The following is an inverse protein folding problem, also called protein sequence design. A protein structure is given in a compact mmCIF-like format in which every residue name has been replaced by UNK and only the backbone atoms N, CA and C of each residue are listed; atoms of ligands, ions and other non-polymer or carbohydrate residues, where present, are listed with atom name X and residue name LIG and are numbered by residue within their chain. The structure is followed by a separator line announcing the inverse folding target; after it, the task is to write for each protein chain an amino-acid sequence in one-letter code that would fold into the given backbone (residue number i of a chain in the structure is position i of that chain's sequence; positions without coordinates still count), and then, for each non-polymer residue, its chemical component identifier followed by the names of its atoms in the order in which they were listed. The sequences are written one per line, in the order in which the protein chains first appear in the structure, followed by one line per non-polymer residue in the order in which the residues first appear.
data_IF_625493518267
#
_entry.id   IF_625493518267
#
_cell.length_a   1.000
_cell.length_b   1.000
_cell.length_c   1.000
_cell.angle_alpha   90.00
_cell.angle_beta   90.00
_cell.angle_gamma   90.00
#
_symmetry.space_group_name_H-M   'P 1'
#
loop_
_entity.id
_entity.type
_entity.pdbx_description
1 polymer ?
#
# COMPACT_ATOMS: atom_id res chain seq x y z
N UNK A 1 -11.81 -1.53 -23.12
CA UNK A 1 -10.98 -1.15 -24.26
C UNK A 1 -11.17 -1.87 -25.64
N UNK A 2 -10.88 -3.39 -25.24
CA UNK A 2 -11.07 -4.37 -26.42
C UNK A 2 -12.63 -4.07 -26.96
N UNK A 3 -13.55 -3.32 -26.83
CA UNK A 3 -14.96 -3.54 -26.79
C UNK A 3 -15.42 -2.77 -28.31
N UNK A 4 -14.45 -1.74 -28.49
CA UNK A 4 -15.25 -1.06 -29.63
C UNK A 4 -14.85 -1.29 -31.12
N UNK A 5 -13.73 -2.35 -31.28
CA UNK A 5 -13.34 -2.18 -32.86
C UNK A 5 -14.10 -3.32 -33.28
N UNK A 6 -13.97 -4.58 -32.26
CA UNK A 6 -15.15 -5.50 -32.62
C UNK A 6 -16.51 -5.56 -32.55
N UNK A 7 -17.04 -4.49 -31.56
CA UNK A 7 -18.33 -4.89 -31.60
C UNK A 7 -18.27 -3.80 -33.04
N UNK A 8 -17.81 -2.83 -33.46
CA UNK A 8 -18.04 -2.25 -34.43
C UNK A 8 -17.96 -2.62 -35.92
N UNK A 9 -17.28 -4.34 -35.94
CA UNK A 9 -17.20 -4.81 -37.30
C UNK A 9 -17.80 -6.42 -37.19
N UNK A 10 -18.79 -6.70 -35.99
CA UNK A 10 -19.66 -7.44 -36.06
C UNK A 10 -20.44 -7.74 -37.52
N UNK A 11 -20.41 -8.61 -38.21
CA UNK A 11 -20.39 -8.78 -39.68
C UNK A 11 -19.62 -8.54 -40.23
N UNK A 12 -18.87 -7.60 -40.50
CA UNK A 12 -18.02 -7.08 -41.34
C UNK A 12 -17.24 -8.37 -42.14
N UNK A 13 -16.61 -8.22 -43.45
CA UNK A 13 -15.32 -9.57 -43.58
C UNK A 13 -14.04 -9.00 -43.00
N UNK A 14 -14.02 -7.80 -41.94
CA UNK A 14 -12.47 -7.20 -41.44
C UNK A 14 -13.08 -7.71 -40.15
N UNK A 15 -14.13 -8.35 -39.51
CA UNK A 15 -14.24 -9.07 -38.46
C UNK A 15 -13.55 -9.77 -37.73
N UNK A 16 -12.66 -10.26 -38.41
CA UNK A 16 -11.71 -11.81 -38.16
C UNK A 16 -10.19 -11.09 -37.15
N UNK A 17 -10.49 -12.12 -36.51
CA UNK A 17 -9.59 -11.72 -35.42
C UNK A 17 -8.26 -11.42 -35.81
N UNK A 18 -7.43 -11.92 -36.67
CA UNK A 18 -6.01 -11.06 -37.13
C UNK A 18 -7.04 -9.77 -37.54
N UNK A 19 -7.95 -9.35 -37.84
CA UNK A 19 -8.05 -8.13 -38.50
C UNK A 19 -7.90 -7.42 -37.22
N UNK A 20 -8.83 -7.72 -36.45
CA UNK A 20 -9.21 -6.84 -35.13
C UNK A 20 -7.75 -6.40 -34.47
N UNK A 21 -6.99 -8.00 -34.11
CA UNK A 21 -5.56 -7.56 -33.55
C UNK A 21 -4.73 -6.39 -34.44
N UNK A 22 -4.95 -6.47 -35.78
CA UNK A 22 -3.57 -5.87 -36.36
C UNK A 22 -4.97 -3.75 -35.66
N UNK A 23 -5.78 -4.09 -36.25
CA UNK A 23 -6.48 -2.78 -35.95
C UNK A 23 -6.28 -2.08 -34.70
N UNK A 24 -6.30 -3.03 -33.54
CA UNK A 24 -5.99 -2.61 -31.61
C UNK A 24 -4.66 -2.05 -31.55
N UNK A 25 -3.70 -3.07 -32.37
CA UNK A 25 -1.77 -2.66 -32.00
C UNK A 25 -2.21 -1.70 -32.89
N UNK A 26 -2.50 -1.11 -33.51
CA UNK A 26 -2.34 0.15 -34.27
C UNK A 26 -2.92 1.71 -33.79
N UNK A 27 -4.47 0.82 -32.80
CA UNK A 27 -5.10 2.33 -32.09
C UNK A 27 -3.95 2.29 -30.84
N UNK A 28 -3.75 1.28 -30.20
CA UNK A 28 -2.96 1.31 -28.95
C UNK A 28 -1.69 2.12 -29.59
N UNK A 29 -0.76 1.58 -30.46
CA UNK A 29 0.50 2.23 -30.77
C UNK A 29 0.49 4.00 -31.47
N UNK A 30 -1.13 4.30 -31.83
CA UNK A 30 -0.62 5.70 -32.90
C UNK A 30 -2.06 6.30 -32.56
N UNK A 31 -3.22 6.19 -32.44
CA UNK A 31 -4.33 6.57 -32.26
C UNK A 31 -4.54 6.94 -30.55
N UNK A 32 -4.77 6.39 -30.45
CA UNK A 32 -4.64 6.00 -28.69
C UNK A 32 -3.89 7.07 -27.88
N UNK A 33 -2.42 7.20 -28.29
CA UNK A 33 -1.61 8.59 -28.31
C UNK A 33 -1.76 9.39 -28.42
N UNK A 34 -2.84 9.46 -29.88
CA UNK A 34 -2.63 11.16 -30.53
C UNK A 34 -4.24 11.54 -30.34
N UNK A 35 -4.84 10.95 -29.16
CA UNK A 35 -6.37 10.81 -29.07
C UNK A 35 -6.13 12.13 -28.41
N UNK A 36 -6.78 13.46 -28.74
CA UNK A 36 -7.08 14.40 -28.06
C UNK A 36 -8.05 15.12 -27.44
N UNK A 37 -9.17 14.98 -28.82
CA UNK A 37 -9.92 15.56 -28.71
C UNK A 37 -11.03 14.77 -28.66
N UNK A 38 -12.62 14.58 -28.32
CA UNK A 38 -14.04 13.88 -28.24
C UNK A 38 -14.82 14.79 -30.25
N UNK A 39 -14.49 15.67 -30.16
CA UNK A 39 -14.83 16.53 -31.32
C UNK A 39 -13.99 16.66 -33.10
N UNK A 40 -12.86 15.45 -32.83
CA UNK A 40 -12.39 14.97 -33.80
C UNK A 40 -12.71 13.42 -34.17
N UNK A 41 -12.08 13.36 -35.77
CA UNK A 41 -12.65 11.96 -36.35
C UNK A 41 -10.97 11.55 -36.49
N UNK A 42 -10.68 10.11 -36.42
CA UNK A 42 -9.54 9.58 -36.19
C UNK A 42 -9.76 8.01 -37.28
N UNK A 43 -8.66 8.40 -37.44
CA UNK A 43 -8.33 6.91 -38.60
C UNK A 43 -7.31 5.96 -37.93
N UNK A 44 -7.60 4.67 -38.78
CA UNK A 44 -6.91 3.16 -38.15
C UNK A 44 -6.54 2.90 -39.86
N UNK A 45 -5.31 2.98 -40.50
CA UNK A 45 -4.98 2.15 -41.69
C UNK A 45 -4.62 0.88 -41.42
N UNK A 46 -4.93 -0.28 -41.33
CA UNK A 46 -4.71 -1.77 -41.33
C UNK A 46 -4.71 -2.56 -42.67
N UNK A 47 -5.18 -2.04 -44.05
CA UNK A 47 -5.71 -3.04 -44.80
C UNK A 47 -4.67 -2.31 -46.21
N UNK A 48 -4.78 -2.41 -47.29
CA UNK A 48 -4.73 -2.12 -49.13
C UNK A 48 -6.14 -1.09 -49.36
N UNK A 49 -5.83 -0.42 -50.35
CA UNK A 49 -6.13 0.17 -50.76
C UNK A 49 -7.43 -0.19 -51.73
N UNK A 50 -7.72 -1.68 -51.76
CA UNK A 50 -8.93 -2.14 -52.36
C UNK A 50 -9.61 -3.03 -51.10
N UNK A 51 -9.33 -2.57 -50.25
CA UNK A 51 -10.30 -3.26 -48.95
C UNK A 51 -11.28 -1.94 -48.82
N UNK A 52 -12.37 -2.57 -48.48
CA UNK A 52 -13.62 -1.56 -48.53
C UNK A 52 -14.78 -2.74 -48.29
N UNK A 53 -15.41 -1.91 -47.00
CA UNK A 53 -16.59 -2.42 -46.59
C UNK A 53 -17.34 -1.09 -45.98
N UNK A 54 -17.79 -0.14 -46.66
CA UNK A 54 -18.87 1.11 -46.76
C UNK A 54 -19.77 0.79 -45.29
N UNK A 55 -20.33 -0.38 -45.47
CA UNK A 55 -21.40 -0.42 -43.70
C UNK A 55 -20.81 0.13 -42.73
N UNK A 56 -19.86 -0.35 -42.96
CA UNK A 56 -19.22 -0.39 -41.03
C UNK A 56 -17.95 0.83 -41.35
N UNK A 57 -17.43 1.55 -42.69
CA UNK A 57 -17.24 2.88 -42.31
C UNK A 57 -15.35 2.73 -43.15
N UNK A 58 -15.75 1.91 -43.31
CA UNK A 58 -14.10 0.76 -44.19
C UNK A 58 -13.59 1.40 -45.40
N UNK A 59 -12.86 2.29 -46.02
CA UNK A 59 -12.94 2.84 -47.40
C UNK A 59 -11.01 2.72 -47.36
N UNK A 60 -10.88 1.97 -48.60
CA UNK A 60 -9.77 1.79 -48.79
C UNK A 60 -8.10 1.29 -47.69
N UNK A 61 -8.59 0.12 -46.83
CA UNK A 61 -8.02 -0.14 -45.65
C UNK A 61 -7.84 0.44 -45.07
N UNK A 62 -9.10 1.76 -44.58
CA UNK A 62 -8.70 2.48 -43.45
C UNK A 62 -10.10 2.91 -42.68
N UNK A 63 -10.42 2.48 -41.77
CA UNK A 63 -11.71 2.49 -40.71
C UNK A 63 -11.85 4.00 -40.11
N UNK A 64 -12.62 4.38 -40.42
CA UNK A 64 -13.14 5.95 -39.38
C UNK A 64 -13.60 5.57 -37.98
N UNK A 65 -12.78 6.22 -37.48
CA UNK A 65 -13.53 6.12 -35.59
C UNK A 65 -14.19 7.66 -35.03
N UNK A 66 -15.00 8.16 -34.40
CA UNK A 66 -14.88 9.22 -33.79
C UNK A 66 -14.79 9.19 -33.13
N UNK A 67 -14.22 10.43 -32.81
CA UNK A 67 -13.44 10.97 -30.93
C UNK A 67 -14.43 11.01 -29.83
N UNK A 68 -16.20 10.49 -30.19
CA UNK A 68 -17.26 10.66 -29.30
C UNK A 68 -16.53 9.19 -28.39
N UNK A 69 -16.86 7.85 -29.67
CA UNK A 69 -17.04 6.72 -29.41
C UNK A 69 -15.24 6.49 -28.53
N UNK A 70 -14.27 6.72 -29.22
CA UNK A 70 -12.79 6.62 -28.70
C UNK A 70 -13.06 7.51 -27.00
N UNK A 71 -13.66 8.35 -26.58
CA UNK A 71 -13.67 9.39 -25.39
C UNK A 71 -14.06 8.27 -24.42
N UNK A 72 -15.89 7.39 -24.31
CA UNK A 72 -16.01 6.17 -23.83
C UNK A 72 -14.76 5.58 -23.31
N UNK A 73 -13.81 5.48 -24.10
CA UNK A 73 -13.07 4.20 -23.62
C UNK A 73 -11.95 4.95 -22.72
N UNK A 74 -12.38 5.84 -22.87
CA UNK A 74 -11.45 6.57 -21.64
C UNK A 74 -12.48 7.13 -20.53
N UNK A 75 -13.60 7.43 -20.58
CA UNK A 75 -14.50 7.97 -19.24
C UNK A 75 -14.58 6.78 -17.67
N UNK A 76 -14.57 5.76 -17.90
CA UNK A 76 -14.52 4.86 -16.68
C UNK A 76 -13.16 5.50 -16.10
N UNK A 77 -11.85 5.89 -16.66
CA UNK A 77 -11.32 5.79 -16.22
C UNK A 77 -10.80 7.51 -15.45
N UNK A 78 -11.36 8.05 -16.20
CA UNK A 78 -11.91 10.02 -15.98
C UNK A 78 -12.24 10.27 -14.98
N UNK A 79 -13.60 9.46 -14.92
CA UNK A 79 -14.83 9.53 -13.56
C UNK A 79 -14.38 8.84 -12.42
N UNK A 80 -13.53 7.33 -12.28
CA UNK A 80 -12.41 6.63 -11.32
C UNK A 80 -11.43 7.82 -10.85
N UNK A 81 -10.73 9.00 -11.66
CA UNK A 81 -9.65 9.77 -11.02
C UNK A 81 -10.74 10.91 -11.01
N UNK A 82 -11.86 11.51 -10.76
CA UNK A 82 -12.36 12.54 -10.44
C UNK A 82 -12.68 12.37 -9.20
N UNK A 83 -13.81 10.89 -8.79
CA UNK A 83 -13.98 10.52 -7.89
C UNK A 83 -13.34 10.64 -6.53
N UNK A 84 -11.69 10.00 -6.92
CA UNK A 84 -10.39 9.97 -6.20
C UNK A 84 -10.39 11.26 -5.14
N UNK A 85 -10.23 12.27 -6.25
CA UNK A 85 -9.43 13.59 -5.98
C UNK A 85 -10.58 14.52 -5.13
N UNK A 86 -11.95 14.25 -5.27
CA UNK A 86 -12.78 14.63 -4.59
C UNK A 86 -13.01 14.36 -3.43
N UNK A 87 -12.96 12.75 -3.19
CA UNK A 87 -12.78 12.08 -1.83
C UNK A 87 -11.47 12.99 -1.00
N UNK A 88 -10.60 13.26 -1.45
CA UNK A 88 -9.24 13.46 -1.00
C UNK A 88 -9.58 14.85 -0.74
N UNK A 89 -10.00 16.07 -1.46
CA UNK A 89 -10.45 17.32 -1.35
C UNK A 89 -11.28 17.57 -0.13
N UNK A 90 -12.37 16.69 -0.43
CA UNK A 90 -13.33 16.58 1.12
C UNK A 90 -12.59 16.14 2.13
N UNK A 91 -11.76 15.18 2.54
CA UNK A 91 -11.17 14.90 3.35
C UNK A 91 -10.12 15.73 4.64
N UNK A 92 -10.15 16.52 3.34
CA UNK A 92 -8.44 17.44 3.64
C UNK A 92 -8.99 18.27 4.39
N UNK A 93 -8.00 18.62 5.67
CA UNK A 93 -7.55 20.03 6.67
C UNK A 93 -7.61 20.94 6.07
N UNK A 94 -6.59 21.12 4.59
CA UNK A 94 -5.90 21.85 4.43
C UNK A 94 -6.22 22.53 2.80
N UNK A 95 -6.64 23.66 2.42
CA UNK A 95 -7.44 23.45 0.91
C UNK A 95 -6.34 23.12 -0.01
N UNK A 96 -6.74 22.29 -0.67
CA UNK A 96 -5.53 21.20 -1.95
C UNK A 96 -5.98 22.63 -3.20
N UNK A 97 -4.95 23.49 -3.81
CA UNK A 97 -4.99 24.04 -5.25
C UNK A 97 -4.38 23.78 -6.05
N UNK A 98 -3.53 22.66 -5.68
CA UNK A 98 -3.45 22.57 -7.08
C UNK A 98 -2.80 20.62 -7.55
N UNK A 99 -3.10 20.04 -8.60
CA UNK A 99 -2.92 18.86 -8.80
C UNK A 99 -2.22 18.91 -10.06
N UNK A 100 -0.67 17.66 -9.56
CA UNK A 100 0.28 17.47 -10.29
C UNK A 100 -0.41 15.81 -11.19
N UNK A 101 -0.31 15.95 -12.68
CA UNK A 101 -0.54 14.77 -13.30
C UNK A 101 0.77 14.28 -13.84
N UNK A 102 0.72 13.23 -13.36
CA UNK A 102 2.33 12.81 -14.05
C UNK A 102 2.28 11.05 -14.37
N UNK A 103 2.68 10.93 -14.96
CA UNK A 103 2.79 8.97 -15.21
C UNK A 103 2.21 9.47 -17.22
N UNK A 104 2.53 7.89 -17.87
CA UNK A 104 2.26 7.83 -18.88
C UNK A 104 1.12 8.29 -19.49
N UNK A 105 -0.30 8.15 -18.84
CA UNK A 105 -1.38 8.55 -19.17
C UNK A 105 -1.46 10.24 -19.00
N UNK A 106 -1.17 11.17 -17.71
CA UNK A 106 -0.67 12.38 -18.27
C UNK A 106 -0.41 12.98 -19.62
N UNK A 107 0.07 12.06 -20.50
CA UNK A 107 0.15 12.39 -21.61
C UNK A 107 -0.63 12.46 -22.53
N UNK A 108 -1.69 12.41 -22.15
CA UNK A 108 -3.09 12.54 -23.26
C UNK A 108 -3.77 14.13 -22.54
N UNK A 109 -3.59 14.57 -23.71
CA UNK A 109 -4.34 15.95 -24.34
C UNK A 109 -5.79 15.69 -23.51
N UNK A 110 -6.22 14.31 -23.75
CA UNK A 110 -7.81 14.77 -23.38
C UNK A 110 -8.06 14.45 -21.87
N UNK A 111 -7.30 14.04 -21.16
CA UNK A 111 -7.35 13.50 -20.30
C UNK A 111 -6.96 14.89 -19.34
N UNK A 112 -6.08 15.85 -19.76
CA UNK A 112 -5.91 16.60 -19.19
C UNK A 112 -6.75 17.84 -19.39
N UNK A 113 -7.04 17.85 -20.62
CA UNK A 113 -8.29 18.94 -20.88
C UNK A 113 -9.50 18.60 -19.78
N UNK A 114 -9.91 17.34 -19.94
CA UNK A 114 -11.02 16.97 -18.71
C UNK A 114 -11.03 17.18 -17.80
N UNK A 115 -10.04 16.70 -16.89
CA UNK A 115 -9.91 17.18 -16.04
C UNK A 115 -9.92 18.51 -15.27
N UNK A 116 -9.17 19.10 -16.16
CA UNK A 116 -8.32 20.72 -15.99
C UNK A 116 -9.84 21.64 -16.23
N UNK A 117 -10.73 21.43 -17.36
CA UNK A 117 -12.25 21.69 -17.11
C UNK A 117 -13.02 21.27 -16.07
N UNK A 118 -12.90 20.30 -15.55
CA UNK A 118 -13.74 19.77 -14.03
C UNK A 118 -12.84 20.40 -13.31
N UNK A 119 -12.14 20.92 -12.91
CA UNK A 119 -11.08 20.65 -11.77
C UNK A 119 -11.11 22.35 -11.03
N UNK A 120 -10.77 23.22 -12.62
CA UNK A 120 -11.00 25.12 -12.63
C UNK A 120 -12.25 25.12 -11.80
N UNK A 121 -13.57 24.57 -11.80
CA UNK A 121 -14.49 24.93 -11.29
C UNK A 121 -14.21 25.00 -9.65
N UNK A 122 -13.81 24.34 -9.21
CA UNK A 122 -13.36 23.97 -7.99
C UNK A 122 -11.90 24.80 -7.40
N UNK A 123 -11.74 25.52 -8.07
CA UNK A 123 -10.20 26.04 -8.19
C UNK A 123 -9.23 25.60 -7.73
N UNK A 124 -8.91 24.37 -8.56
CA UNK A 124 -7.78 23.52 -8.31
C UNK A 124 -7.08 24.05 -9.61
N UNK A 125 -6.15 24.18 -9.59
CA UNK A 125 -5.11 24.32 -10.94
C UNK A 125 -4.18 22.77 -11.51
N UNK A 126 -5.29 22.67 -12.52
CA UNK A 126 -3.93 20.96 -12.84
C UNK A 126 -2.72 21.53 -13.40
N UNK A 127 -1.31 20.68 -13.28
CA UNK A 127 0.09 21.10 -14.02
C UNK A 127 0.42 19.94 -14.33
N UNK A 128 0.82 20.04 -15.49
CA UNK A 128 1.27 18.73 -15.93
C UNK A 128 3.16 19.73 -16.32
N UNK A 129 4.50 18.88 -15.33
CA UNK A 129 5.45 19.27 -15.39
C UNK A 129 5.95 18.81 -17.12
N UNK A 130 6.87 19.90 -17.37
CA UNK A 130 7.47 20.24 -19.01
C UNK A 130 8.19 18.87 -19.06
N UNK A 131 8.82 17.73 -18.58
CA UNK A 131 9.72 17.18 -18.87
C UNK A 131 9.08 15.67 -18.51
N UNK A 132 9.08 14.88 -19.52
CA UNK A 132 9.26 13.05 -19.34
C UNK A 132 8.42 12.95 -18.28
N UNK A 133 7.13 12.63 -18.45
CA UNK A 133 5.99 13.11 -17.52
C UNK A 133 6.32 11.29 -16.93
N UNK A 134 6.55 10.26 -17.86
CA UNK A 134 6.82 8.81 -17.37
C UNK A 134 7.83 8.65 -16.83
N UNK A 135 8.86 9.74 -16.08
CA UNK A 135 10.29 9.56 -15.21
C UNK A 135 10.48 10.38 -14.27
N UNK A 136 9.22 11.08 -13.98
CA UNK A 136 9.18 11.97 -12.68
C UNK A 136 9.55 11.59 -11.58
N UNK A 137 8.79 10.11 -11.53
CA UNK A 137 9.01 9.33 -10.28
C UNK A 137 10.68 8.93 -10.23
N UNK A 138 11.13 8.52 -11.34
CA UNK A 138 12.41 8.21 -10.88
C UNK A 138 13.60 9.37 -10.75
N UNK A 139 13.61 10.85 -11.65
CA UNK A 139 14.21 11.84 -11.40
C UNK A 139 14.04 12.23 -9.74
N UNK A 140 12.71 11.95 -9.57
CA UNK A 140 12.24 12.16 -7.97
C UNK A 140 12.92 11.36 -6.58
N UNK A 141 13.09 10.36 -7.28
CA UNK A 141 13.86 9.16 -6.25
C UNK A 141 14.95 9.43 -6.23
N UNK A 142 15.73 9.86 -7.26
CA UNK A 142 17.01 10.31 -7.56
C UNK A 142 17.68 11.55 -6.87
N UNK A 143 16.95 12.19 -7.10
CA UNK A 143 17.19 13.87 -6.56
C UNK A 143 17.08 13.91 -4.61
N UNK A 144 15.87 12.59 -4.39
CA UNK A 144 15.77 12.82 -2.99
C UNK A 144 17.07 11.24 -2.29
N UNK A 145 17.52 11.03 -2.99
CA UNK A 145 18.45 9.86 -2.40
C UNK A 145 19.65 10.98 -2.12
N UNK A 146 20.16 11.85 -3.08
CA UNK A 146 21.38 12.65 -3.47
C UNK A 146 20.91 13.86 -2.42
N UNK A 147 19.44 14.49 -2.32
CA UNK A 147 19.25 16.23 -1.49
C UNK A 147 18.29 15.12 -0.29
N UNK A 148 18.08 14.44 0.20
CA UNK A 148 17.52 14.04 1.07
C UNK A 148 16.53 15.25 1.67
N UNK A 149 15.46 15.62 0.78
CA UNK A 149 14.77 16.63 0.58
C UNK A 149 13.47 16.86 1.27
N UNK A 150 13.07 15.62 1.18
CA UNK A 150 12.16 15.01 2.58
C UNK A 150 11.96 14.64 3.20
N UNK A 151 11.71 15.17 4.47
CA UNK A 151 12.68 15.34 6.11
C UNK A 151 11.43 14.35 6.54
N UNK A 152 10.18 14.57 6.16
CA UNK A 152 8.94 14.25 6.86
C UNK A 152 7.74 13.39 6.26
N UNK A 153 7.60 12.38 6.32
CA UNK A 153 6.60 11.54 5.81
C UNK A 153 5.13 10.78 6.76
N UNK A 154 4.24 10.91 5.98
CA UNK A 154 3.05 10.63 6.74
C UNK A 154 2.74 9.26 6.59
N UNK A 155 2.65 8.14 8.37
CA UNK A 155 2.68 7.16 7.96
C UNK A 155 0.94 6.54 7.45
N UNK A 156 0.60 5.64 6.38
CA UNK A 156 -0.21 5.25 5.95
C UNK A 156 -1.12 4.01 6.62
N UNK A 157 -0.35 3.85 7.59
CA UNK A 157 -1.01 2.47 8.66
C UNK A 157 -0.97 2.68 9.33
N UNK A 158 -1.74 2.03 10.84
CA UNK A 158 -1.08 1.05 12.13
C UNK A 158 0.18 0.34 11.89
N UNK A 159 1.07 0.78 12.01
CA UNK A 159 2.51 -0.75 12.11
C UNK A 159 1.97 -1.03 13.94
N UNK A 160 2.46 -1.88 13.90
CA UNK A 160 2.45 -2.91 15.16
C UNK A 160 2.78 -4.51 15.14
N UNK A 161 2.42 -5.69 15.99
CA UNK A 161 2.78 -6.65 16.16
C UNK A 161 1.48 -7.06 17.21
N UNK A 162 1.00 -8.41 16.54
CA UNK A 162 0.11 -9.17 17.25
C UNK A 162 0.70 -9.56 19.05
N UNK A 163 0.20 -9.24 20.08
CA UNK A 163 0.57 -9.56 21.33
C UNK A 163 -1.10 -10.65 22.17
N UNK A 164 -0.26 -11.02 23.20
CA UNK A 164 -1.20 -11.54 24.14
C UNK A 164 -1.15 -10.35 25.48
N UNK A 165 -2.45 -10.14 25.97
CA UNK A 165 -3.30 -9.21 27.00
C UNK A 165 -3.36 -10.41 28.68
N UNK A 166 -3.44 -9.85 29.38
CA UNK A 166 -3.54 -10.32 30.75
C UNK A 166 -5.40 -10.06 31.06
N UNK A 167 -6.08 -11.60 30.95
CA UNK A 167 -7.34 -11.64 30.94
C UNK A 167 -7.79 -10.68 32.23
N UNK A 168 -8.38 -10.12 31.87
CA UNK A 168 -9.17 -8.98 32.70
C UNK A 168 -10.82 -9.36 33.04
N UNK A 169 -11.04 -10.24 33.59
CA UNK A 169 -12.35 -10.53 34.07
C UNK A 169 -13.67 -8.98 34.26
N UNK A 170 -12.85 -8.27 34.25
CA UNK A 170 -14.67 -6.93 33.96
C UNK A 170 -14.32 -6.54 32.48
N UNK A 171 -13.63 -7.19 31.57
CA UNK A 171 -13.51 -6.63 30.22
C UNK A 171 -14.54 -7.78 28.91
N UNK A 172 -15.70 -7.30 28.93
CA UNK A 172 -16.14 -7.89 27.84
C UNK A 172 -15.48 -8.73 26.50
N UNK A 173 -14.82 -7.94 26.35
CA UNK A 173 -13.72 -8.31 25.11
C UNK A 173 -13.21 -9.56 25.10
N UNK A 174 -12.74 -9.75 26.75
CA UNK A 174 -11.59 -10.95 26.90
C UNK A 174 -12.07 -11.70 27.46
N UNK A 175 -13.98 -11.53 28.40
CA UNK A 175 -14.68 -12.44 28.39
C UNK A 175 -15.19 -13.22 27.10
N UNK A 176 -15.76 -12.06 26.29
CA UNK A 176 -15.73 -13.31 25.14
C UNK A 176 -14.80 -14.23 24.27
N UNK A 177 -13.52 -14.13 24.57
CA UNK A 177 -12.29 -14.87 24.26
C UNK A 177 -11.89 -15.59 24.98
N UNK A 178 -12.20 -15.90 26.35
CA UNK A 178 -11.83 -16.90 27.75
C UNK A 178 -11.68 -18.35 27.11
N UNK A 179 -12.58 -18.83 26.49
CA UNK A 179 -12.24 -19.85 25.45
C UNK A 179 -10.86 -19.87 24.69
N UNK A 180 -10.09 -19.19 24.38
CA UNK A 180 -9.00 -18.94 24.31
C UNK A 180 -7.69 -18.37 24.98
N UNK A 181 -8.29 -18.26 26.44
CA UNK A 181 -7.57 -17.79 27.67
C UNK A 181 -6.09 -18.51 27.80
N UNK A 182 -4.82 -18.06 27.86
CA UNK A 182 -4.36 -19.37 28.71
C UNK A 182 -3.51 -19.05 30.06
N UNK A 183 -2.71 -20.07 30.31
CA UNK A 183 -1.93 -19.59 31.85
C UNK A 183 -0.39 -19.38 31.32
N UNK A 184 -0.22 -18.26 31.86
CA UNK A 184 1.37 -18.18 31.91
C UNK A 184 2.51 -18.57 32.96
N UNK A 185 3.92 -18.78 32.83
CA UNK A 185 4.25 -18.93 33.76
C UNK A 185 4.29 -19.16 35.86
N UNK A 186 4.19 -17.67 36.04
CA UNK A 186 3.78 -16.62 36.94
C UNK A 186 2.05 -17.94 37.50
N UNK A 187 1.55 -17.75 36.38
CA UNK A 187 -0.23 -18.72 36.91
C UNK A 187 -1.04 -17.83 36.34
N UNK A 188 -0.95 -16.09 36.45
CA UNK A 188 -1.76 -15.33 35.39
C UNK A 188 -2.32 -16.18 34.01
N UNK A 189 -3.49 -15.67 33.97
CA UNK A 189 -4.51 -16.02 32.64
C UNK A 189 -4.36 -15.51 31.50
N UNK A 190 -3.82 -15.02 30.16
CA UNK A 190 -3.24 -14.36 29.40
C UNK A 190 -4.93 -14.65 28.23
N UNK A 191 -4.82 -14.05 27.26
CA UNK A 191 -5.32 -13.79 26.16
C UNK A 191 -5.10 -13.91 24.51
N UNK A 192 -4.67 -14.26 23.92
CA UNK A 192 -4.41 -13.87 22.59
C UNK A 192 -4.90 -13.62 21.91
N UNK A 193 -4.13 -12.34 20.51
CA UNK A 193 -4.73 -11.89 19.67
C UNK A 193 -5.07 -10.61 19.73
N UNK A 194 -4.69 -10.05 20.40
CA UNK A 194 -4.71 -8.43 20.31
C UNK A 194 -3.61 -7.79 19.55
N UNK A 195 -3.38 -6.09 19.18
CA UNK A 195 -2.70 -6.24 18.35
C UNK A 195 -2.44 -4.70 18.82
N UNK A 196 -0.72 -5.14 18.86
CA UNK A 196 -0.16 -3.76 19.78
C UNK A 196 0.22 -2.92 18.67
N UNK A 197 -0.42 -1.40 18.77
CA UNK A 197 -0.15 -0.82 17.62
C UNK A 197 1.27 -0.41 18.02
N UNK A 198 2.67 0.45 17.20
CA UNK A 198 4.13 1.21 17.78
C UNK A 198 4.27 2.43 17.21
N UNK A 199 3.47 2.44 15.78
CA UNK A 199 3.71 3.23 15.18
C UNK A 199 1.96 3.89 14.32
N UNK A 200 1.06 4.61 15.19
CA UNK A 200 -0.26 4.39 14.64
C UNK A 200 -0.08 5.47 13.01
N UNK A 201 -0.83 5.10 12.90
CA UNK A 201 -1.36 5.61 11.28
C UNK A 201 -1.86 7.48 11.53
N UNK A 202 -1.59 8.48 10.07
CA UNK A 202 -1.24 9.87 10.34
C UNK A 202 0.10 10.07 11.06
N UNK A 203 0.41 9.10 11.33
CA UNK A 203 1.71 10.03 12.40
C UNK A 203 3.28 10.37 11.52
N UNK A 204 3.51 11.43 11.92
CA UNK A 204 4.75 12.22 11.16
C UNK A 204 5.90 11.80 11.51
N UNK A 205 6.51 10.94 10.81
CA UNK A 205 7.60 10.06 10.85
C UNK A 205 8.96 10.79 9.84
N UNK A 206 10.33 10.53 10.79
CA UNK A 206 11.58 11.13 10.47
C UNK A 206 12.16 10.06 10.16
N UNK A 207 13.28 10.48 9.38
CA UNK A 207 14.33 9.41 9.14
C UNK A 207 15.23 8.46 10.17
N UNK A 208 15.56 9.54 11.46
CA UNK A 208 15.92 9.84 12.44
C UNK A 208 14.84 8.95 13.80
N UNK A 209 14.13 9.50 13.29
CA UNK A 209 12.89 8.95 14.63
C UNK A 209 12.75 7.30 14.89
N UNK A 210 13.15 7.07 15.71
CA UNK A 210 12.70 5.40 16.44
C UNK A 210 11.11 5.82 16.99
N UNK A 211 10.75 4.88 16.48
CA UNK A 211 9.09 4.53 17.18
C UNK A 211 9.92 2.95 18.22
N UNK A 212 9.22 2.72 19.16
CA UNK A 212 9.82 1.94 20.04
C UNK A 212 8.79 1.21 20.81
N UNK A 213 8.13 0.22 21.15
CA UNK A 213 6.90 -0.48 22.55
C UNK A 213 8.02 -1.53 23.07
N UNK A 214 7.72 -1.53 24.88
CA UNK A 214 8.66 -2.38 25.16
C UNK A 214 7.22 -3.71 25.30
N UNK A 215 7.85 -4.72 24.88
CA UNK A 215 7.09 -5.83 25.28
C UNK A 215 8.03 -6.93 26.40
N UNK A 216 7.38 -8.03 26.96
CA UNK A 216 7.80 -9.07 27.29
C UNK A 216 7.50 -10.71 27.55
N UNK A 217 8.32 -11.39 27.84
CA UNK A 217 7.72 -12.93 27.94
C UNK A 217 8.07 -13.55 29.52
N UNK A 218 7.39 -14.00 29.77
CA UNK A 218 7.28 -15.01 31.03
C UNK A 218 8.00 -16.39 30.69
N UNK A 219 9.00 -16.59 31.46
CA UNK A 219 9.25 -17.85 31.13
C UNK A 219 9.58 -18.98 32.57
N UNK A 220 9.73 -19.89 32.09
CA UNK A 220 9.18 -21.15 33.29
C UNK A 220 10.71 -21.38 33.84
N UNK A 221 11.53 -21.06 32.83
CA UNK A 221 13.52 -21.46 32.99
C UNK A 221 13.98 -20.09 32.55
N UNK A 222 15.14 -20.19 32.84
CA UNK A 222 16.59 -19.26 32.15
C UNK A 222 17.44 -20.22 31.75
N UNK A 223 17.29 -21.44 31.51
CA UNK A 223 18.44 -22.70 31.16
C UNK A 223 18.66 -22.99 29.58
N UNK A 224 19.12 -22.04 29.10
CA UNK A 224 19.49 -21.68 27.51
C UNK A 224 20.31 -22.81 27.01
N UNK A 225 20.14 -24.03 26.58
CA UNK A 225 21.08 -24.91 26.04
C UNK A 225 21.57 -24.87 25.06
N UNK A 226 20.22 -24.46 23.92
CA UNK A 226 21.04 -23.88 22.46
C UNK A 226 20.15 -22.44 22.20
N UNK A 227 21.11 -21.17 21.13
CA UNK A 227 20.36 -20.38 20.77
C UNK A 227 19.08 -20.54 20.81
N UNK A 228 18.72 -19.27 21.57
CA UNK A 228 17.16 -18.66 21.62
C UNK A 228 16.69 -17.58 21.10
N UNK A 229 16.18 -17.57 19.69
CA UNK A 229 16.12 -16.27 18.83
C UNK A 229 14.53 -16.32 19.10
N UNK A 230 14.67 -14.68 19.51
CA UNK A 230 12.99 -14.43 19.92
C UNK A 230 12.35 -13.76 18.85
N UNK A 231 11.40 -13.97 18.08
CA UNK A 231 10.88 -13.12 16.86
C UNK A 231 9.52 -12.55 16.58
N UNK A 232 9.33 -11.29 16.48
CA UNK A 232 8.18 -10.64 16.23
C UNK A 232 7.40 -10.28 14.48
N UNK A 233 6.27 -10.86 14.88
CA UNK A 233 5.92 -10.53 13.21
C UNK A 233 5.05 -9.29 13.29
N UNK A 234 5.89 -8.33 12.18
CA UNK A 234 5.28 -6.60 12.38
C UNK A 234 4.05 -6.72 11.11
N UNK A 235 3.30 -6.61 11.73
CA UNK A 235 1.79 -6.56 10.90
C UNK A 235 1.48 -5.07 11.06
N UNK A 236 1.20 -4.66 9.72
CA UNK A 236 0.04 -3.55 9.12
C UNK A 236 -1.36 -3.27 8.92
N UNK A 237 -2.13 -2.46 9.86
CA UNK A 237 -4.04 -2.79 9.65
C UNK A 237 -4.36 -1.19 8.17
N UNK A 238 -4.61 -2.74 7.47
CA UNK A 238 -4.91 -1.74 5.82
C UNK A 238 -6.65 -1.12 6.17
N UNK A 239 -7.68 -1.05 7.02
CA UNK A 239 -8.80 -0.75 7.63
C UNK A 239 -9.05 0.71 7.40
N UNK A 240 -10.16 1.38 6.54
CA UNK A 240 -10.47 2.28 6.50
C UNK A 240 -10.34 3.34 7.62
N UNK A 241 -11.22 2.79 8.75
CA UNK A 241 -10.78 3.51 9.84
C UNK A 241 -9.18 3.97 10.24
N UNK A 242 -10.10 4.95 11.18
CA UNK A 242 -8.38 5.60 11.67
C UNK A 242 -7.55 4.98 12.47
N UNK A 243 -7.84 3.98 13.10
CA UNK A 243 -6.90 2.90 14.18
C UNK A 243 -7.49 1.60 14.37
N UNK A 244 -6.21 0.63 14.02
CA UNK A 244 -6.94 -0.73 14.22
C UNK A 244 -7.74 -1.07 14.98
N UNK A 245 -8.42 -2.14 15.08
CA UNK A 245 -9.23 -2.76 16.39
C UNK A 245 -8.08 -3.40 17.60
N UNK A 246 -8.27 -2.89 18.84
CA UNK A 246 -7.46 -3.89 19.38
C UNK A 246 -7.68 -5.41 19.39
N UNK A 247 -8.56 -6.30 18.47
CA UNK A 247 -8.41 -7.61 18.35
C UNK A 247 -8.13 -7.96 16.97
N UNK A 248 -7.03 -8.80 16.57
CA UNK A 248 -6.94 -9.14 15.36
C UNK A 248 -8.30 -9.76 14.57
N UNK A 249 -9.07 -10.48 15.16
CA UNK A 249 -10.25 -11.08 15.26
C UNK A 249 -11.43 -10.12 14.38
N UNK A 250 -11.30 -8.79 15.02
CA UNK A 250 -12.81 -7.95 14.57
C UNK A 250 -12.50 -7.71 12.90
N UNK A 251 -11.52 -7.87 12.83
CA UNK A 251 -10.88 -7.43 11.23
C UNK A 251 -10.07 -8.11 10.71
N UNK A 252 -9.80 -9.77 10.42
CA UNK A 252 -8.84 -10.64 10.05
C UNK A 252 -7.86 -10.40 8.66
N UNK A 253 -9.25 -9.68 7.84
CA UNK A 253 -8.56 -9.84 6.57
C UNK A 253 -7.81 -8.45 6.10
N UNK A 254 -7.70 -7.70 7.06
CA UNK A 254 -7.17 -6.35 7.15
C UNK A 254 -5.71 -6.34 8.12
N UNK A 255 -4.89 -7.07 8.50
CA UNK A 255 -3.89 -7.20 9.75
C UNK A 255 -3.21 -8.02 8.20
N UNK A 256 -2.32 -6.99 7.46
CA UNK A 256 -0.95 -7.73 6.89
C UNK A 256 0.16 -7.67 7.62
N UNK A 257 0.60 -8.95 6.96
CA UNK A 257 2.27 -9.51 7.76
C UNK A 257 3.25 -8.52 7.03
N UNK A 258 3.81 -8.34 7.64
CA UNK A 258 5.45 -7.45 6.53
C UNK A 258 6.25 -8.10 6.30
N UNK A 259 6.90 -8.08 7.85
CA UNK A 259 8.49 -8.88 8.28
C UNK A 259 8.64 -9.71 9.40
N UNK A 260 9.15 -10.58 9.98
CA UNK A 260 9.38 -11.40 11.06
C UNK A 260 10.71 -10.91 11.53
N UNK A 261 10.76 -10.02 12.66
CA UNK A 261 12.22 -9.50 13.17
C UNK A 261 12.49 -10.39 14.00
N UNK A 262 13.98 -11.10 14.16
CA UNK A 262 14.82 -12.09 15.05
C UNK A 262 15.68 -11.58 15.40
N UNK A 263 16.41 -11.96 16.91
CA UNK A 263 17.35 -11.69 17.21
C UNK A 263 17.62 -12.91 18.68
N UNK A 264 18.65 -13.34 18.63
CA UNK A 264 19.32 -14.22 19.24
C UNK A 264 19.36 -13.12 20.77
N UNK A 265 18.57 -13.93 21.86
CA UNK A 265 18.14 -13.37 23.30
C UNK A 265 18.69 -14.12 24.28
N UNK A 266 19.60 -14.87 23.88
CA UNK A 266 20.31 -16.28 24.72
C UNK A 266 21.48 -15.95 25.88
N UNK A 267 22.06 -14.76 25.78
CA UNK A 267 22.49 -14.51 26.74
C UNK A 267 21.85 -13.82 28.08
N UNK A 268 20.69 -12.42 27.85
CA UNK A 268 20.22 -11.88 28.16
C UNK A 268 19.08 -12.87 29.39
N UNK A 269 18.57 -13.99 28.41
CA UNK A 269 17.83 -15.34 29.19
C UNK A 269 19.04 -15.80 30.27
N UNK A 270 19.58 -16.20 30.27
CA UNK A 270 20.85 -17.09 30.61
C UNK A 270 21.14 -15.70 32.40
N UNK A 271 20.80 -14.47 32.03
CA UNK A 271 21.31 -13.62 33.32
C UNK A 271 20.59 -13.11 34.36
N UNK A 272 19.04 -13.32 33.79
CA UNK A 272 17.73 -12.66 34.52
C UNK A 272 17.49 -12.91 36.02
N UNK A 273 17.10 -12.79 36.41
CA UNK A 273 17.07 -13.06 37.49
C UNK A 273 15.68 -14.20 37.86
N UNK A 274 15.20 -15.06 38.96
CA UNK A 274 14.41 -15.31 39.34
C UNK A 274 13.21 -14.51 40.56
N UNK A 275 12.01 -14.47 39.92
CA UNK A 275 10.91 -13.82 40.55
C UNK A 275 10.16 -15.22 41.19
N UNK A 276 9.44 -14.70 42.13
CA UNK A 276 8.41 -15.69 42.58
C UNK A 276 6.62 -14.63 42.54
N UNK A 277 6.25 -15.69 41.93
CA UNK A 277 4.50 -15.34 41.94
C UNK A 277 4.03 -15.64 43.34
N UNK A 278 3.16 -14.84 43.15
CA UNK A 278 1.89 -15.25 44.48
C UNK A 278 1.72 -16.26 45.13
N UNK A 279 1.66 -17.04 43.70
CA UNK A 279 1.60 -18.94 44.22
C UNK A 279 2.60 -19.67 44.52
N UNK A 280 3.67 -18.90 44.80
CA UNK A 280 5.30 -19.29 45.15
C UNK A 280 5.89 -20.07 44.08
N UNK A 281 5.52 -20.04 42.70
CA UNK A 281 6.51 -20.38 41.46
C UNK A 281 7.08 -20.12 41.04
N UNK A 282 8.64 -20.42 40.91
CA UNK A 282 9.61 -19.37 40.02
C UNK A 282 9.68 -19.12 38.65
N UNK A 283 9.69 -17.98 38.59
CA UNK A 283 10.17 -17.60 36.71
C UNK A 283 10.62 -16.64 36.50
N UNK A 284 10.42 -15.74 35.17
CA UNK A 284 11.60 -15.26 34.64
C UNK A 284 10.61 -14.58 33.82
N UNK A 285 11.25 -13.17 33.55
CA UNK A 285 11.17 -11.68 32.65
C UNK A 285 11.87 -11.39 32.02
N UNK A 286 11.93 -11.52 30.46
CA UNK A 286 12.57 -11.37 29.42
C UNK A 286 11.93 -10.11 28.52
N UNK A 287 12.77 -8.88 29.26
CA UNK A 287 12.08 -7.81 27.98
C UNK A 287 12.71 -7.45 27.11
N UNK A 288 12.25 -6.69 26.62
CA UNK A 288 12.73 -6.19 25.16
C UNK A 288 11.81 -5.28 24.52
N UNK A 289 12.00 -4.18 23.21
CA UNK A 289 11.33 -3.34 22.62
C UNK A 289 11.61 -3.50 21.33
N UNK A 290 10.45 -3.78 20.43
CA UNK A 290 10.52 -3.88 18.98
C UNK A 290 10.85 -2.40 18.51
N UNK A 291 11.18 -2.15 18.47
CA UNK A 291 11.72 -0.35 17.33
C UNK A 291 11.70 -0.61 15.71
N UNK A 292 11.05 0.36 15.54
CA UNK A 292 10.56 0.76 14.39
C UNK A 292 11.30 1.83 13.39
N UNK A 293 11.85 1.64 12.86
CA UNK A 293 12.84 3.19 11.74
C UNK A 293 12.02 3.34 10.41
N UNK A 294 11.81 4.31 10.62
CA UNK A 294 10.91 5.14 8.54
C UNK A 294 12.27 5.62 8.12
N UNK A 295 13.13 4.43 7.61
CA UNK A 295 14.27 5.11 6.41
C UNK A 295 13.89 5.72 5.18
N UNK A 296 14.52 6.00 4.25
CA UNK A 296 14.27 6.36 2.88
C UNK A 296 12.99 5.91 2.48
N UNK A 297 12.97 4.77 2.09
CA UNK A 297 11.55 4.37 1.67
C UNK A 297 10.57 2.64 2.12
N UNK A 298 11.96 2.31 2.91
CA UNK A 298 11.86 1.07 3.45
C UNK A 298 11.08 1.53 5.38
N UNK A 299 10.26 0.33 6.16
CA UNK A 299 10.26 0.36 7.23
C UNK A 299 11.52 -0.55 7.55
N UNK A 300 12.37 -0.23 8.98
CA UNK A 300 13.20 -1.44 8.71
C UNK A 300 12.59 -1.83 10.50
N UNK A 301 12.83 -2.98 11.18
CA UNK A 301 12.54 -3.01 12.24
C UNK A 301 13.62 -4.14 12.65
N UNK A 302 13.78 -3.83 14.07
CA UNK A 302 14.47 -4.47 14.92
C UNK A 302 14.25 -4.77 16.06
N UNK A 303 14.84 -5.63 16.91
CA UNK A 303 14.12 -6.12 18.72
C UNK A 303 15.69 -5.38 19.37
N UNK A 304 15.21 -4.43 20.55
CA UNK A 304 16.18 -3.94 21.11
C UNK A 304 16.20 -4.42 22.82
N UNK A 305 17.43 -4.89 23.93
CA UNK A 305 17.34 -5.24 24.94
C UNK A 305 18.32 -4.55 25.59
N UNK A 306 18.26 -4.51 27.35
CA UNK A 306 19.30 -4.11 27.71
C UNK A 306 19.97 -5.41 28.28
N UNK A 307 21.95 -5.33 27.80
CA UNK A 307 22.34 -6.58 28.60
C UNK A 307 22.85 -6.03 29.80
N UNK A 308 22.95 -6.21 31.26
CA UNK A 308 24.58 -5.33 31.59
C UNK A 308 24.41 -3.71 31.84
N UNK A 309 23.26 -3.43 31.36
CA UNK A 309 22.95 -1.63 31.42
C UNK A 309 23.41 -1.27 29.95
N UNK A 310 23.64 -2.07 29.71
CA UNK A 310 24.13 -1.84 27.98
C UNK A 310 22.86 -1.79 26.45
N UNK A 311 22.17 -1.12 25.92
CA UNK A 311 21.50 -1.57 24.71
C UNK A 311 22.43 -2.55 23.62
N UNK A 312 21.69 -3.51 23.81
CA UNK A 312 21.93 -4.45 22.08
C UNK A 312 20.90 -4.47 21.52
N UNK A 313 21.14 -4.62 20.21
CA UNK A 313 19.76 -4.71 19.11
C UNK A 313 20.45 -5.98 18.36
N UNK A 314 18.83 -6.62 17.73
CA UNK A 314 19.31 -7.28 16.71
C UNK A 314 19.39 -6.97 15.55
N UNK A 315 19.80 -8.14 14.50
CA UNK A 315 19.83 -7.70 13.16
C UNK A 315 18.01 -7.19 12.54
N UNK A 316 18.66 -5.81 12.09
CA UNK A 316 17.53 -5.19 11.28
C UNK A 316 17.02 -5.72 10.31
N UNK A 317 15.76 -6.05 9.91
CA UNK A 317 14.94 -6.48 8.94
C UNK A 317 14.36 -5.07 7.94
N UNK A 318 14.74 -5.33 6.92
CA UNK A 318 14.23 -4.16 6.08
C UNK A 318 12.88 -4.79 5.36
N UNK A 319 11.91 -3.92 5.66
CA UNK A 319 10.23 -4.62 4.99
C UNK A 319 9.94 -3.06 3.75
N UNK A 320 9.90 -4.17 2.86
CA UNK A 320 9.33 -3.61 1.42
C UNK A 320 7.64 -3.69 1.53
N UNK A 321 7.08 -2.45 1.40
CA UNK A 321 4.98 -2.58 1.05
C UNK A 321 5.26 -3.44 0.11
N UNK A 322 5.17 -4.47 -0.96
CA UNK A 322 4.93 -5.23 -1.77
C UNK A 322 3.57 -6.10 -1.48
N UNK A 323 2.46 -5.29 -1.17
CA UNK A 323 1.09 -5.90 -1.85
C UNK A 323 0.76 -5.38 -3.31
N UNK A 324 1.53 -6.00 -4.51
CA UNK A 324 0.49 -5.99 -5.16
C UNK A 324 -1.00 -5.77 -5.36
N UNK A 325 -1.29 -4.29 -5.36
CA UNK A 325 -2.60 -4.14 -5.45
C UNK A 325 -3.17 -4.90 -6.71
N UNK A 326 -3.89 -6.10 -6.22
CA UNK A 326 -4.58 -6.65 -7.20
C UNK A 326 -5.59 -5.41 -7.95
N UNK A 327 -4.74 -5.05 -9.49
CA UNK A 327 -5.43 -4.54 -10.48
C UNK A 327 -6.50 -5.03 -11.05
#
# INVERSE_FOLDING_TARGET
MLALIPETLQGSKFGMEEDIDTMVNIFDKNTKPSFKSAGKSYWIKFGRVGDNDLKYGIRSGTIKLNGTDIATLFEPAVKSIIKVVEGKVKKSTIPIKVLFLVGGFATSDYLFETLQNHFTRSRISLLRPDAYLNKAVAEGAVSYYLDHTVKHRVSKYDFGIPISETFNVNNADHIARQDCAFYVAPGDRWVGGAFSVILPKNTTVSETKEYRRPYFLELSDNNVKSPWNESCSIQCYRGLEDHAPEWIDKAPNLFTPLCTVTADVSNLIRSLKPNVSKQGKTYYVLSFSVVLLFGLTELDAEIAWTENGVEKRGPATIVYDFKKDDK
#
